data_IF_232436171690
#
_entry.id   IF_232436171690
#
_cell.length_a   1.000
_cell.length_b   1.000
_cell.length_c   1.000
_cell.angle_alpha   90.00
_cell.angle_beta   90.00
_cell.angle_gamma   90.00
#
_symmetry.space_group_name_H-M   'P 1'
#
loop_
_entity.id
_entity.type
_entity.pdbx_description
1 polymer ?
#
# COMPACT_ATOMS: atom_id res chain seq x y z
N UNK A 1 -45.12 14.86 10.26
CA UNK A 1 -43.82 14.84 9.48
C UNK A 1 -43.18 14.08 10.57
N UNK A 2 -42.92 12.89 9.14
CA UNK A 2 -42.15 11.44 9.32
C UNK A 2 -40.96 12.05 9.18
N UNK A 3 -40.31 11.11 10.61
CA UNK A 3 -38.81 11.33 9.99
C UNK A 3 -38.18 9.78 9.39
N UNK A 4 -37.85 9.93 8.14
CA UNK A 4 -37.24 9.32 7.34
C UNK A 4 -35.60 8.59 7.97
N UNK A 5 -35.45 7.44 8.42
CA UNK A 5 -34.12 7.42 8.41
C UNK A 5 -33.62 6.99 8.07
N UNK A 6 -32.54 7.23 7.06
CA UNK A 6 -32.18 6.59 6.40
C UNK A 6 -31.27 5.18 6.83
N UNK A 7 -31.93 4.22 5.71
CA UNK A 7 -31.38 2.81 6.06
C UNK A 7 -29.55 3.11 5.45
N UNK A 8 -28.46 2.63 5.95
CA UNK A 8 -27.18 2.60 5.32
C UNK A 8 -27.13 0.94 5.64
N UNK A 9 -27.38 0.31 4.14
CA UNK A 9 -26.70 -0.85 4.10
C UNK A 9 -25.23 -1.19 4.00
N UNK A 10 -24.88 -1.20 4.91
CA UNK A 10 -23.25 -1.48 4.40
C UNK A 10 -22.92 -2.49 4.00
N UNK A 11 -22.76 -2.49 2.35
CA UNK A 11 -22.55 -3.95 2.02
C UNK A 11 -20.72 -3.98 1.76
N UNK A 12 -20.23 -4.64 2.92
CA UNK A 12 -19.04 -5.22 2.32
C UNK A 12 -18.57 -6.12 1.05
N UNK A 13 -18.37 -5.29 0.34
CA UNK A 13 -18.39 -5.73 -1.15
C UNK A 13 -17.19 -7.00 -1.05
N UNK A 14 -17.12 -7.71 -1.66
CA UNK A 14 -16.61 -9.36 -1.85
C UNK A 14 -15.39 -8.71 -3.27
N UNK A 15 -15.32 -7.60 -3.77
CA UNK A 15 -14.36 -7.24 -4.49
C UNK A 15 -12.95 -6.90 -4.08
N UNK A 16 -12.63 -7.77 -2.79
CA UNK A 16 -11.33 -7.74 -2.40
C UNK A 16 -10.61 -9.52 -3.38
N UNK A 17 -11.32 -9.63 -3.23
CA UNK A 17 -10.87 -11.59 -3.76
C UNK A 17 -10.66 -11.57 -5.15
N UNK A 18 -10.84 -10.43 -5.92
CA UNK A 18 -10.19 -10.72 -7.46
C UNK A 18 -8.78 -10.01 -7.65
N UNK A 19 -8.05 -8.81 -6.45
CA UNK A 19 -6.51 -8.88 -7.13
C UNK A 19 -5.32 -9.34 -7.12
N UNK A 20 -5.27 -10.53 -6.42
CA UNK A 20 -4.57 -11.50 -5.93
C UNK A 20 -3.68 -11.79 -7.17
N UNK A 21 -3.48 -12.05 -8.36
CA UNK A 21 -3.31 -12.69 -9.21
C UNK A 21 -2.35 -11.98 -10.46
N UNK A 22 -1.96 -10.58 -10.20
CA UNK A 22 -1.27 -9.92 -10.88
C UNK A 22 -0.85 -9.31 -10.44
N UNK A 23 0.41 -9.61 -9.33
CA UNK A 23 1.35 -8.81 -8.85
C UNK A 23 2.65 -9.32 -10.04
N UNK A 24 2.75 -9.22 -11.02
CA UNK A 24 4.54 -9.30 -11.86
C UNK A 24 5.12 -7.90 -11.80
N UNK A 25 5.68 -7.28 -11.64
CA UNK A 25 6.29 -6.24 -11.89
C UNK A 25 5.78 -4.96 -11.78
N UNK A 26 6.44 -3.87 -10.54
CA UNK A 26 6.63 -2.79 -10.93
C UNK A 26 5.25 -1.68 -10.87
N UNK A 27 4.74 -1.14 -9.84
CA UNK A 27 4.22 0.53 -9.58
C UNK A 27 4.63 0.87 -8.30
N UNK A 28 5.20 1.79 -8.06
CA UNK A 28 5.44 2.83 -6.94
C UNK A 28 4.46 2.69 -6.23
N UNK A 29 4.67 2.41 -4.72
CA UNK A 29 3.75 3.36 -3.30
C UNK A 29 3.40 4.42 -3.80
N UNK A 30 3.17 5.38 -4.58
CA UNK A 30 2.56 6.47 -4.74
C UNK A 30 1.26 6.73 -5.18
N UNK A 31 0.68 5.35 -5.50
CA UNK A 31 -0.67 5.64 -6.10
C UNK A 31 -1.82 4.69 -6.18
N UNK A 32 -1.54 4.19 -4.94
CA UNK A 32 -2.52 2.98 -4.48
C UNK A 32 -3.50 3.00 -3.90
N UNK A 33 -3.28 4.71 -3.65
CA UNK A 33 -4.87 5.50 -2.70
C UNK A 33 -6.00 6.04 -3.71
N UNK A 34 -5.05 6.47 -4.64
CA UNK A 34 -5.91 7.37 -5.79
C UNK A 34 -6.55 5.87 -6.63
N UNK A 35 -6.37 4.97 -6.92
CA UNK A 35 -7.19 3.74 -7.49
C UNK A 35 -8.20 3.29 -6.75
N UNK A 36 -8.20 3.15 -5.17
CA UNK A 36 -9.69 3.19 -4.66
C UNK A 36 -10.68 3.55 -5.13
N UNK A 37 -10.51 4.89 -4.95
CA UNK A 37 -11.65 6.14 -5.35
C UNK A 37 -12.36 5.72 -7.13
N UNK A 38 -11.20 5.24 -7.72
CA UNK A 38 -11.99 5.43 -8.95
C UNK A 38 -12.91 4.09 -8.86
N UNK A 39 -12.63 2.93 -8.44
CA UNK A 39 -13.44 1.74 -8.74
C UNK A 39 -15.02 1.59 -8.11
N UNK A 40 -14.73 2.56 -7.06
CA UNK A 40 -16.04 2.83 -5.92
C UNK A 40 -16.49 3.65 -6.93
N UNK A 41 -16.81 4.26 -8.37
CA UNK A 41 -17.63 4.96 -8.62
C UNK A 41 -18.17 4.34 -10.16
N UNK A 42 -18.00 3.09 -10.63
CA UNK A 42 -18.44 2.30 -12.03
C UNK A 42 -19.38 1.71 -11.65
N UNK A 43 -19.73 1.13 -10.40
CA UNK A 43 -20.62 0.07 -9.98
C UNK A 43 -22.25 0.82 -9.83
N UNK A 44 -22.59 1.44 -9.81
CA UNK A 44 -23.94 2.23 -10.41
C UNK A 44 -24.58 2.25 -11.85
N UNK A 45 -23.74 1.12 -12.93
CA UNK A 45 -24.77 1.26 -13.97
C UNK A 45 -24.97 -0.42 -13.96
N UNK A 46 -26.24 -0.44 -14.79
CA UNK A 46 -26.77 -1.71 -14.79
C UNK A 46 -25.94 -2.85 -16.04
N UNK A 47 -26.09 -3.96 -15.98
CA UNK A 47 -25.95 -4.65 -16.20
C UNK A 47 -26.56 -5.29 -18.08
N UNK A 48 -25.94 -4.84 -19.22
CA UNK A 48 -26.75 -5.62 -20.39
C UNK A 48 -26.01 -6.99 -20.36
N UNK A 49 -27.09 -7.91 -21.01
CA UNK A 49 -26.75 -9.49 -21.74
C UNK A 49 -25.24 -9.54 -21.78
N UNK A 50 -24.94 -10.98 -22.31
CA UNK A 50 -23.60 -11.28 -22.36
C UNK A 50 -23.86 -11.43 -23.99
N UNK A 51 -22.89 -10.73 -25.18
CA UNK A 51 -22.36 -10.65 -26.31
C UNK A 51 -21.05 -12.03 -26.46
N UNK A 52 -21.73 -12.89 -27.79
CA UNK A 52 -20.33 -13.85 -28.08
C UNK A 52 -19.28 -13.07 -28.18
N UNK A 53 -18.19 -14.33 -27.99
CA UNK A 53 -16.50 -14.33 -27.49
C UNK A 53 -15.95 -13.80 -29.06
N UNK A 54 -15.44 -12.82 -28.81
CA UNK A 54 -14.54 -12.53 -29.95
C UNK A 54 -12.67 -13.41 -29.67
N UNK A 55 -12.59 -14.51 -30.86
CA UNK A 55 -11.17 -14.93 -30.98
C UNK A 55 -10.04 -14.58 -31.46
N UNK A 56 -9.24 -14.12 -30.97
CA UNK A 56 -7.65 -13.83 -31.26
C UNK A 56 -7.53 -12.20 -31.03
N UNK A 57 -5.92 -11.60 -29.88
CA UNK A 57 -5.33 -11.08 -30.47
C UNK A 57 -4.21 -10.81 -28.83
N UNK A 58 -3.75 -12.00 -29.12
CA UNK A 58 -2.46 -12.28 -28.23
C UNK A 58 -0.99 -11.35 -28.73
N UNK A 59 -1.14 -11.09 -30.15
CA UNK A 59 -0.10 -10.66 -30.96
C UNK A 59 0.51 -9.14 -30.91
N UNK A 60 -0.38 -8.04 -31.08
CA UNK A 60 -0.32 -7.13 -30.65
C UNK A 60 -0.34 -6.37 -29.40
N UNK A 61 -0.70 -7.07 -28.76
CA UNK A 61 -0.24 -6.36 -27.12
C UNK A 61 1.44 -6.45 -26.63
N UNK A 62 2.07 -8.21 -27.88
CA UNK A 62 3.40 -8.32 -27.12
C UNK A 62 4.10 -7.45 -28.01
N UNK A 63 3.87 -6.90 -29.36
CA UNK A 63 4.55 -6.22 -30.14
C UNK A 63 4.46 -4.40 -29.39
N UNK A 64 3.59 -4.03 -28.99
CA UNK A 64 3.29 -2.94 -28.52
C UNK A 64 4.30 -2.56 -27.40
N UNK A 65 4.29 -3.82 -26.06
CA UNK A 65 4.95 -4.05 -25.21
C UNK A 65 6.62 -4.06 -25.29
N UNK A 66 7.06 -4.51 -26.47
CA UNK A 66 8.48 -4.85 -27.01
C UNK A 66 8.88 -3.50 -27.22
N UNK A 67 8.73 -2.66 -28.20
CA UNK A 67 8.28 -1.79 -28.43
C UNK A 67 8.84 -0.33 -27.00
N UNK A 68 8.25 -0.25 -26.26
CA UNK A 68 7.88 0.35 -25.31
C UNK A 68 9.36 0.31 -24.44
N UNK A 69 9.49 -1.55 -24.31
CA UNK A 69 10.64 -2.13 -23.53
C UNK A 69 11.71 -1.26 -24.28
N UNK A 70 11.88 -1.29 -25.37
CA UNK A 70 13.35 -0.65 -25.98
C UNK A 70 13.31 0.97 -25.92
N UNK A 71 12.31 1.35 -26.47
CA UNK A 71 12.43 2.61 -26.19
C UNK A 71 12.68 3.25 -24.81
N UNK A 72 12.16 2.67 -23.59
CA UNK A 72 12.78 2.79 -22.34
C UNK A 72 14.33 2.29 -22.31
N UNK A 73 14.45 1.24 -22.53
CA UNK A 73 16.33 1.28 -22.31
C UNK A 73 17.12 1.82 -23.13
N UNK A 74 16.47 2.78 -24.36
CA UNK A 74 17.20 3.52 -25.17
C UNK A 74 17.30 4.97 -24.29
N UNK A 75 15.80 5.11 -23.57
CA UNK A 75 15.94 6.28 -22.99
C UNK A 75 16.97 6.57 -22.07
N UNK A 76 16.90 4.98 -20.80
CA UNK A 76 18.45 4.87 -20.11
C UNK A 76 19.58 5.00 -20.45
N UNK A 77 19.92 4.19 -21.98
CA UNK A 77 21.03 4.70 -22.16
C UNK A 77 21.62 7.06 -22.43
N UNK A 78 20.62 6.95 -23.04
CA UNK A 78 20.96 8.66 -23.11
C UNK A 78 21.16 8.53 -21.73
N UNK A 79 20.71 8.71 -20.98
CA UNK A 79 21.08 9.63 -19.73
C UNK A 79 22.12 8.62 -18.91
N UNK A 80 22.55 7.78 -18.97
CA UNK A 80 23.91 7.25 -18.78
C UNK A 80 24.46 8.22 -19.58
N UNK A 81 24.63 8.26 -20.72
CA UNK A 81 25.69 8.81 -21.47
C UNK A 81 25.90 10.28 -20.83
N UNK A 82 24.45 10.68 -20.70
CA UNK A 82 24.49 12.48 -19.91
C UNK A 82 25.15 12.38 -18.58
N UNK A 83 24.91 11.98 -17.84
CA UNK A 83 25.40 11.44 -16.53
C UNK A 83 26.88 11.30 -16.63
N UNK A 84 27.36 10.74 -17.69
CA UNK A 84 29.19 10.48 -17.71
C UNK A 84 29.71 11.50 -18.23
N UNK A 85 29.14 12.22 -18.89
CA UNK A 85 29.67 13.29 -19.84
C UNK A 85 29.38 14.69 -18.74
N UNK A 86 28.56 14.76 -17.69
CA UNK A 86 28.37 15.56 -16.98
C UNK A 86 28.48 14.74 -15.29
N UNK A 87 29.87 14.30 -14.93
CA UNK A 87 29.99 13.57 -13.83
C UNK A 87 29.73 14.42 -12.15
N UNK A 88 29.72 15.63 -12.72
CA UNK A 88 29.40 16.57 -11.39
C UNK A 88 28.01 17.16 -11.49
N UNK A 89 27.36 16.75 -11.95
CA UNK A 89 25.73 17.06 -12.45
C UNK A 89 24.49 16.09 -11.69
N UNK A 90 24.69 16.49 -10.01
CA UNK A 90 23.42 15.44 -9.53
C UNK A 90 22.10 15.42 -10.06
N UNK A 91 21.80 16.87 -11.20
CA UNK A 91 20.59 16.36 -11.77
C UNK A 91 20.39 15.59 -13.04
N UNK A 92 21.77 15.21 -13.27
CA UNK A 92 22.40 14.04 -14.12
C UNK A 92 22.01 12.93 -13.89
N UNK A 93 22.23 12.30 -12.80
CA UNK A 93 22.47 11.65 -12.08
C UNK A 93 21.27 10.76 -11.61
N UNK A 94 20.30 12.02 -11.21
CA UNK A 94 18.81 11.83 -10.54
C UNK A 94 18.06 11.71 -11.55
N UNK A 95 18.23 12.11 -12.57
CA UNK A 95 17.33 11.77 -14.14
C UNK A 95 17.55 10.26 -14.20
N UNK A 96 18.98 9.55 -14.17
CA UNK A 96 18.80 8.34 -14.52
C UNK A 96 18.73 7.52 -13.52
N UNK A 97 19.03 8.05 -12.33
CA UNK A 97 18.21 6.97 -11.37
C UNK A 97 16.57 7.32 -11.06
N UNK A 98 15.85 8.36 -11.76
CA UNK A 98 14.89 8.32 -11.76
C UNK A 98 14.22 7.20 -12.79
N UNK A 99 14.80 7.04 -14.11
CA UNK A 99 14.42 6.53 -15.46
C UNK A 99 14.93 4.62 -15.03
N UNK A 100 15.87 4.38 -14.29
CA UNK A 100 16.10 3.04 -13.83
C UNK A 100 15.28 2.84 -12.64
N UNK A 101 14.18 3.41 -12.06
CA UNK A 101 13.77 2.88 -11.19
C UNK A 101 12.25 3.05 -11.40
N UNK A 102 11.82 3.67 -13.18
CA UNK A 102 10.42 3.63 -13.49
C UNK A 102 10.70 2.20 -14.25
N UNK A 103 12.01 2.11 -14.90
CA UNK A 103 11.90 0.59 -15.69
C UNK A 103 12.09 -1.01 -14.51
N UNK A 104 12.01 -0.12 -13.29
CA UNK A 104 12.56 -1.25 -12.37
C UNK A 104 14.13 -2.03 -12.18
N UNK A 105 15.34 -1.16 -12.40
CA UNK A 105 16.31 -1.98 -12.90
C UNK A 105 16.19 -1.16 -11.38
N UNK A 106 16.46 -1.86 -9.82
CA UNK A 106 16.66 -1.18 -9.09
C UNK A 106 18.25 -1.27 -8.72
N UNK A 107 19.03 -2.10 -8.99
CA UNK A 107 20.54 -1.86 -9.25
C UNK A 107 21.13 -0.57 -10.02
N UNK A 108 20.26 -0.38 -11.03
CA UNK A 108 20.80 0.82 -11.75
C UNK A 108 20.55 2.35 -10.88
N UNK A 109 19.20 2.13 -10.31
CA UNK A 109 18.54 3.33 -9.92
C UNK A 109 19.69 3.71 -8.70
N UNK A 110 19.95 2.44 -8.30
CA UNK A 110 20.74 2.58 -6.22
C UNK A 110 22.06 3.15 -6.74
N UNK A 111 23.05 2.69 -7.62
CA UNK A 111 23.97 3.15 -8.58
C UNK A 111 23.89 5.05 -8.93
N UNK A 112 23.24 5.16 -9.57
CA UNK A 112 22.78 6.59 -9.79
C UNK A 112 22.38 7.61 -8.73
N UNK A 113 21.26 6.97 -7.68
CA UNK A 113 21.11 8.25 -7.25
C UNK A 113 22.12 8.18 -5.61
N UNK A 114 23.25 7.23 -5.70
CA UNK A 114 24.17 6.92 -4.57
C UNK A 114 25.48 8.18 -5.43
N UNK A 115 25.41 8.48 -6.75
CA UNK A 115 26.52 8.93 -7.75
C UNK A 115 25.80 10.50 -7.37
N UNK A 116 24.01 10.45 -7.38
CA UNK A 116 23.80 11.99 -6.76
C UNK A 116 24.22 12.40 -6.05
N UNK A 117 23.38 11.72 -4.59
CA UNK A 117 23.60 11.96 -3.54
C UNK A 117 24.98 12.15 -3.27
N UNK A 118 26.37 11.88 -3.46
CA UNK A 118 27.61 12.04 -3.03
C UNK A 118 27.58 13.39 -3.85
N UNK A 119 26.96 13.95 -4.39
CA UNK A 119 27.06 15.08 -4.68
C UNK A 119 26.23 16.36 -3.75
N UNK A 120 25.07 15.63 -3.93
CA UNK A 120 24.32 16.35 -3.03
C UNK A 120 23.31 15.83 -1.88
N UNK A 121 23.96 15.54 -0.61
CA UNK A 121 23.97 14.42 0.64
C UNK A 121 22.65 14.92 1.16
N UNK A 122 22.13 16.01 1.07
CA UNK A 122 20.92 16.64 1.60
C UNK A 122 19.55 16.13 1.08
N UNK A 123 19.71 15.80 -0.51
CA UNK A 123 18.66 15.32 -1.04
C UNK A 123 17.35 14.04 -0.47
N UNK A 124 16.52 14.53 0.20
CA UNK A 124 15.51 13.61 0.90
C UNK A 124 15.22 13.00 0.05
N UNK A 125 14.39 13.21 -1.31
CA UNK A 125 13.25 12.81 -2.69
C UNK A 125 14.23 11.70 -2.77
N UNK A 126 15.36 11.97 -3.08
CA UNK A 126 16.75 11.05 -3.75
C UNK A 126 16.94 10.11 -3.21
N UNK A 127 17.20 10.36 -1.67
CA UNK A 127 17.29 9.30 -0.29
C UNK A 127 15.90 8.18 -0.64
N UNK A 128 14.78 8.90 -0.23
CA UNK A 128 13.86 8.32 -0.09
C UNK A 128 13.56 7.03 -1.56
N UNK A 129 14.08 7.63 -2.98
CA UNK A 129 13.43 6.83 -3.44
C UNK A 129 14.58 5.41 -3.51
N UNK A 130 15.80 6.18 -3.39
CA UNK A 130 17.09 4.60 -3.19
C UNK A 130 16.83 3.98 -1.86
N UNK A 131 15.94 4.28 -1.02
CA UNK A 131 15.22 3.72 -0.14
C UNK A 131 14.41 2.75 -0.53
N UNK A 132 13.21 3.28 -1.65
CA UNK A 132 12.07 2.14 -2.21
C UNK A 132 12.78 0.88 -3.27
N UNK A 133 14.05 1.19 -3.78
CA UNK A 133 14.79 0.15 -4.47
C UNK A 133 15.25 0.05 -3.81
N UNK A 134 15.99 -0.05 -2.32
CA UNK A 134 16.37 -1.60 -1.66
C UNK A 134 15.09 -2.21 -1.15
N UNK A 135 14.25 -1.57 -0.91
CA UNK A 135 13.06 -2.15 -0.34
C UNK A 135 12.46 -3.43 -1.33
N UNK A 136 12.65 -3.13 -2.77
CA UNK A 136 12.21 -3.89 -4.42
C UNK A 136 12.85 -4.84 -4.31
N UNK A 137 14.50 -4.89 -3.99
CA UNK A 137 15.67 -5.59 -3.82
C UNK A 137 15.32 -6.70 -2.83
N UNK A 138 14.48 -6.77 -1.77
CA UNK A 138 14.09 -7.44 -0.55
C UNK A 138 15.31 -6.74 0.62
N UNK A 139 15.82 -5.89 0.47
CA UNK A 139 16.70 -5.34 1.33
C UNK A 139 16.13 -4.29 2.13
N UNK A 140 14.77 -4.67 3.28
CA UNK A 140 14.47 -3.58 3.68
C UNK A 140 14.98 -2.59 4.70
N UNK A 141 16.28 -3.67 5.38
CA UNK A 141 16.85 -2.83 6.95
C UNK A 141 17.30 -1.69 5.80
N UNK A 142 17.55 -1.81 4.94
CA UNK A 142 18.92 -0.64 4.04
C UNK A 142 17.92 0.71 2.97
N UNK A 143 16.52 0.08 3.19
CA UNK A 143 15.34 0.70 2.83
C UNK A 143 15.25 2.09 4.19
N UNK A 144 15.07 1.38 5.07
CA UNK A 144 14.87 1.95 6.63
C UNK A 144 16.15 3.05 6.84
N UNK A 145 17.12 2.09 6.75
CA UNK A 145 18.18 3.37 6.68
C UNK A 145 18.30 4.69 6.08
N UNK A 146 18.06 4.35 4.67
CA UNK A 146 17.75 5.50 3.72
C UNK A 146 16.87 6.29 3.84
N UNK A 147 15.31 6.12 4.83
CA UNK A 147 14.44 6.69 5.06
C UNK A 147 14.80 7.42 6.32
N UNK A 148 15.35 6.81 7.01
CA UNK A 148 15.69 7.82 8.02
C UNK A 148 16.71 8.45 8.56
N UNK A 149 18.06 8.41 7.40
CA UNK A 149 18.59 9.39 6.83
C UNK A 149 17.96 10.40 6.21
N UNK A 150 16.54 10.15 5.08
CA UNK A 150 16.24 11.30 4.77
C UNK A 150 15.24 12.17 6.17
N UNK A 151 14.92 11.79 6.65
CA UNK A 151 13.94 12.43 7.87
C UNK A 151 14.96 13.11 8.77
N UNK A 152 16.78 12.64 8.52
CA UNK A 152 17.46 13.68 9.68
C UNK A 152 17.45 14.74 8.93
N UNK A 153 17.63 14.61 7.60
CA UNK A 153 17.86 15.92 6.42
C UNK A 153 16.34 16.98 6.11
N UNK A 154 15.40 15.87 6.51
CA UNK A 154 13.88 16.33 6.47
C UNK A 154 12.81 15.91 7.02
N UNK A 155 12.85 16.30 8.63
CA UNK A 155 11.95 15.77 9.78
C UNK A 155 10.49 15.47 9.05
N UNK A 156 9.83 16.68 8.40
CA UNK A 156 9.00 16.09 7.98
C UNK A 156 8.72 15.70 5.94
N UNK A 157 9.37 14.81 5.92
CA UNK A 157 9.75 14.28 4.34
C UNK A 157 8.53 13.19 4.26
N UNK A 158 7.24 13.74 3.58
CA UNK A 158 6.02 12.45 3.77
C UNK A 158 6.50 11.06 2.97
N UNK A 159 6.77 10.98 2.20
CA UNK A 159 7.00 10.03 1.45
C UNK A 159 7.96 8.79 2.37
N UNK A 160 9.46 9.57 2.92
CA UNK A 160 10.37 8.58 3.48
C UNK A 160 9.05 8.41 5.21
N UNK A 161 8.48 9.20 5.49
CA UNK A 161 7.22 9.08 6.81
C UNK A 161 6.57 7.58 6.34
N UNK A 162 5.60 8.00 5.09
CA UNK A 162 4.95 6.77 4.72
C UNK A 162 5.59 5.35 4.80
N UNK A 163 6.47 5.31 3.77
CA UNK A 163 7.24 4.36 3.59
C UNK A 163 8.33 3.59 4.28
N UNK A 164 9.06 4.27 5.36
CA UNK A 164 9.42 3.87 6.48
C UNK A 164 8.17 2.55 7.37
N UNK A 165 7.10 3.83 8.28
CA UNK A 165 6.01 2.75 8.05
C UNK A 165 6.20 1.28 7.49
N UNK A 166 5.55 1.32 6.23
CA UNK A 166 4.47 0.64 5.33
C UNK A 166 6.22 -0.39 5.43
N UNK A 167 7.25 -0.23 5.43
CA UNK A 167 8.15 -1.10 4.96
C UNK A 167 8.72 -1.92 6.49
N UNK A 168 8.22 -0.99 7.49
CA UNK A 168 8.21 -1.90 9.25
C UNK A 168 7.28 -2.58 9.03
N UNK A 169 6.13 -2.30 8.59
CA UNK A 169 4.72 -3.08 8.77
C UNK A 169 4.95 -4.88 7.94
N UNK A 170 5.37 -4.54 6.85
CA UNK A 170 5.05 -5.20 5.61
C UNK A 170 6.41 -6.41 5.48
N UNK A 171 7.19 -5.53 5.67
CA UNK A 171 8.52 -6.99 5.18
C UNK A 171 9.58 -6.60 6.33
N UNK A 172 9.51 -6.00 7.50
CA UNK A 172 10.15 -6.43 8.68
C UNK A 172 9.09 -7.23 9.97
N UNK A 173 7.86 -6.87 9.39
CA UNK A 173 6.75 -7.24 10.33
C UNK A 173 6.54 -7.03 11.51
N UNK A 174 7.08 -5.71 12.01
CA UNK A 174 6.86 -5.32 12.48
C UNK A 174 5.61 -3.95 12.90
N UNK A 175 4.33 -4.35 13.09
CA UNK A 175 2.89 -3.52 13.07
C UNK A 175 3.68 -2.73 14.15
N UNK A 176 3.52 -3.03 15.32
CA UNK A 176 3.73 -1.98 16.34
C UNK A 176 4.79 -0.94 16.61
N UNK A 177 5.65 -1.27 15.76
CA UNK A 177 6.80 -0.57 15.85
C UNK A 177 6.38 0.84 15.01
N UNK A 178 6.15 0.03 13.68
CA UNK A 178 5.32 1.13 12.28
C UNK A 178 4.03 2.05 12.70
N UNK A 179 3.33 1.99 13.87
CA UNK A 179 2.08 2.36 14.22
C UNK A 179 2.74 3.80 15.16
N UNK A 180 3.65 2.62 16.37
CA UNK A 180 4.57 3.81 16.93
C UNK A 180 5.62 5.01 16.43
N UNK A 181 6.03 4.63 15.46
CA UNK A 181 6.39 5.56 14.69
C UNK A 181 5.88 6.35 14.31
N UNK A 182 4.43 5.99 13.38
CA UNK A 182 3.65 7.19 12.70
C UNK A 182 2.99 8.09 14.36
N UNK A 183 2.54 7.55 15.09
CA UNK A 183 1.87 8.01 15.86
C UNK A 183 2.83 9.25 16.52
N UNK A 184 4.48 8.83 16.36
CA UNK A 184 5.55 9.66 17.39
C UNK A 184 5.64 10.85 15.92
N UNK A 185 5.46 10.78 15.27
CA UNK A 185 5.67 11.63 14.02
C UNK A 185 4.19 12.86 13.76
N UNK A 186 3.16 11.91 14.16
CA UNK A 186 2.04 12.93 14.29
C UNK A 186 2.09 13.84 15.42
N UNK A 187 2.69 13.66 16.59
CA UNK A 187 2.74 14.45 17.72
C UNK A 187 3.61 15.90 17.36
N UNK A 188 4.37 15.73 16.26
CA UNK A 188 4.89 16.75 15.73
C UNK A 188 4.69 17.47 14.68
N UNK A 189 3.89 16.61 13.77
CA UNK A 189 3.11 17.07 12.92
C UNK A 189 1.53 16.55 12.44
N UNK A 190 0.77 17.31 13.54
CA UNK A 190 -0.71 16.73 14.00
C UNK A 190 -1.39 16.62 12.53
N UNK A 191 -1.69 17.74 11.68
CA UNK A 191 -1.77 17.91 10.17
C UNK A 191 -1.49 17.12 9.06
N UNK A 192 -0.09 15.92 9.29
CA UNK A 192 0.56 15.54 8.29
C UNK A 192 -0.66 15.27 7.04
N UNK A 193 -0.21 15.93 5.95
CA UNK A 193 -0.94 15.12 4.54
C UNK A 193 0.30 14.27 3.61
N UNK A 194 -0.26 13.30 3.42
CA UNK A 194 0.57 12.25 2.67
C UNK A 194 0.32 12.76 1.04
N UNK A 195 1.69 12.26 -0.20
CA UNK A 195 1.53 12.87 -1.49
C UNK A 195 -0.13 12.78 -1.96
N UNK A 196 -0.84 12.08 -1.59
CA UNK A 196 -2.12 12.03 -1.91
C UNK A 196 -3.26 12.93 -1.29
N UNK A 197 -2.71 13.85 -0.60
CA UNK A 197 -3.32 14.75 -0.05
C UNK A 197 -4.34 14.48 1.31
N UNK A 198 -4.43 13.02 1.48
CA UNK A 198 -4.71 12.23 2.66
C UNK A 198 -4.23 12.61 3.61
N UNK A 199 -4.76 13.10 4.96
CA UNK A 199 -3.96 13.08 6.75
C UNK A 199 -3.75 11.69 6.81
N UNK A 200 -2.73 11.76 7.34
CA UNK A 200 -2.16 10.37 7.49
C UNK A 200 -2.98 10.03 9.24
N UNK A 201 -3.10 10.78 10.04
CA UNK A 201 -3.86 10.17 11.24
C UNK A 201 -5.03 9.69 11.19
N UNK A 202 -6.02 10.13 10.23
CA UNK A 202 -7.17 10.29 9.84
C UNK A 202 -7.41 8.80 9.02
N UNK A 203 -6.67 8.48 8.10
CA UNK A 203 -6.08 7.05 7.73
C UNK A 203 -5.72 6.55 8.04
N UNK A 204 -4.80 6.27 8.70
CA UNK A 204 -3.82 5.48 9.67
C UNK A 204 -4.38 3.75 9.13
N UNK A 205 -5.84 3.62 10.27
CA UNK A 205 -6.32 2.81 10.66
C UNK A 205 -6.72 1.84 9.45
N UNK A 206 -7.19 2.56 7.80
CA UNK A 206 -7.43 1.57 6.95
C UNK A 206 -6.11 1.28 6.23
N UNK A 207 -4.77 2.53 6.84
CA UNK A 207 -3.56 1.38 5.89
C UNK A 207 -3.14 0.48 7.01
N UNK A 208 -3.49 0.65 8.02
CA UNK A 208 -2.73 -0.81 8.69
C UNK A 208 -3.65 -2.07 8.40
N UNK A 209 -5.09 -1.82 8.29
CA UNK A 209 -5.91 -2.87 7.63
C UNK A 209 -5.42 -3.70 6.53
N UNK A 210 -5.17 -2.72 5.56
CA UNK A 210 -4.70 -3.16 4.02
C UNK A 210 -3.43 -3.63 4.36
N UNK A 211 -2.65 -3.29 4.81
CA UNK A 211 -1.43 -4.17 5.47
C UNK A 211 -1.59 -5.63 6.08
N UNK A 212 -2.60 -5.57 6.49
CA UNK A 212 -2.69 -7.08 7.44
C UNK A 212 -3.31 -7.57 6.41
N UNK A 213 -3.99 -7.06 5.57
CA UNK A 213 -4.92 -8.24 4.13
C UNK A 213 -3.79 -8.21 3.68
N UNK A 214 -2.65 -7.85 3.21
CA UNK A 214 -1.71 -8.20 2.49
C UNK A 214 -0.70 -9.36 3.09
N UNK A 215 -0.65 -8.84 4.13
CA UNK A 215 0.02 -10.13 5.02
C UNK A 215 -0.53 -11.40 5.28
N UNK A 216 -1.85 -11.09 5.33
CA UNK A 216 -2.52 -12.15 5.40
C UNK A 216 -2.57 -13.25 4.01
N UNK A 217 -2.82 -12.54 2.58
CA UNK A 217 -2.63 -13.08 1.47
C UNK A 217 -1.14 -13.82 1.60
N UNK A 218 -0.19 -13.24 1.67
CA UNK A 218 1.34 -14.01 1.97
C UNK A 218 1.34 -14.95 2.95
N UNK A 219 0.28 -15.66 3.78
CA UNK A 219 -0.23 -16.57 4.51
C UNK A 219 0.77 -15.97 6.28
N UNK A 220 0.83 -14.72 6.20
CA UNK A 220 1.66 -14.43 7.35
C UNK A 220 0.29 -13.95 8.61
N UNK A 221 -0.28 -14.74 8.64
CA UNK A 221 -1.30 -15.03 9.27
C UNK A 221 -1.18 -14.29 10.80
N UNK A 222 0.26 -14.33 11.90
CA UNK A 222 0.15 -14.33 13.08
C UNK A 222 0.52 -12.64 12.76
N UNK A 223 1.10 -12.68 12.17
CA UNK A 223 1.87 -10.67 11.73
C UNK A 223 0.42 -9.86 11.52
N UNK A 224 -0.76 -10.61 10.55
CA UNK A 224 -1.85 -9.92 9.79
C UNK A 224 -2.50 -9.44 11.32
N UNK A 225 -3.24 -10.28 12.21
CA UNK A 225 -3.67 -10.54 13.41
C UNK A 225 -3.26 -9.01 14.64
N UNK A 226 -1.57 -9.28 14.41
CA UNK A 226 -1.36 -7.87 15.53
C UNK A 226 -1.83 -6.86 14.43
N UNK A 227 -1.54 -6.79 13.32
CA UNK A 227 -1.55 -5.73 12.85
C UNK A 227 -3.39 -4.97 12.78
N UNK A 228 -3.98 -5.92 12.60
CA UNK A 228 -5.19 -5.80 12.94
C UNK A 228 -5.56 -5.01 14.38
N UNK A 229 -4.94 -5.71 15.37
CA UNK A 229 -4.78 -5.38 16.36
C UNK A 229 -4.79 -3.91 16.95
N UNK A 230 -3.70 -3.53 16.49
CA UNK A 230 -2.91 -2.31 15.86
C UNK A 230 -3.96 -0.91 15.75
N UNK A 231 -4.98 -1.37 14.22
CA UNK A 231 -6.15 -0.76 13.66
C UNK A 231 -7.00 -0.35 14.65
N UNK A 232 -7.56 -1.42 15.51
CA UNK A 232 -8.38 -1.46 16.98
C UNK A 232 -8.12 -0.81 18.09
N UNK A 233 -6.80 -0.75 18.56
CA UNK A 233 -5.86 0.18 19.31
C UNK A 233 -6.08 1.63 18.61
N UNK A 234 -6.28 2.55 17.02
CA UNK A 234 -6.10 3.08 16.65
C UNK A 234 -7.43 3.55 16.80
N UNK A 235 -8.29 3.02 16.20
CA UNK A 235 -9.58 2.91 16.15
C UNK A 235 -10.82 1.57 16.39
N UNK A 236 -10.96 1.95 17.85
CA UNK A 236 -11.83 0.51 18.65
C UNK A 236 -13.34 0.27 17.73
N UNK A 237 -13.84 1.16 17.23
CA UNK A 237 -15.05 0.82 16.08
C UNK A 237 -14.60 0.60 14.87
N UNK A 238 -13.50 0.44 14.50
CA UNK A 238 -13.54 0.35 12.73
C UNK A 238 -13.03 -1.08 12.15
N UNK A 239 -14.65 -1.02 11.40
CA UNK A 239 -15.34 -2.43 10.75
C UNK A 239 -14.56 -3.21 9.96
N UNK A 240 -13.70 -3.24 9.55
CA UNK A 240 -12.97 -3.70 8.80
C UNK A 240 -12.00 -4.28 9.67
N UNK A 241 -11.43 -3.97 10.62
CA UNK A 241 -10.42 -4.00 11.34
C UNK A 241 -11.21 -5.54 12.27
N UNK A 242 -12.49 -5.15 13.08
CA UNK A 242 -13.34 -6.13 13.69
C UNK A 242 -13.45 -7.14 12.42
N UNK A 243 -14.17 -7.14 11.36
CA UNK A 243 -14.80 -8.34 10.42
C UNK A 243 -13.52 -9.26 9.91
N UNK A 244 -12.46 -8.05 9.88
CA UNK A 244 -11.03 -9.35 9.08
C UNK A 244 -10.37 -10.04 10.23
N UNK A 245 -10.53 -9.34 11.62
CA UNK A 245 -9.53 -10.08 12.19
C UNK A 245 -10.57 -10.73 13.17
N UNK A 246 -11.55 -10.90 13.43
CA UNK A 246 -12.20 -11.96 14.41
C UNK A 246 -12.20 -13.22 13.28
N UNK A 247 -13.16 -12.67 11.45
CA UNK A 247 -12.47 -14.10 10.50
C UNK A 247 -11.23 -14.65 10.46
N UNK A 248 -9.83 -13.78 10.83
CA UNK A 248 -8.66 -14.46 10.45
C UNK A 248 -8.88 -15.13 12.36
N UNK A 249 -9.20 -15.22 13.13
CA UNK A 249 -8.74 -15.96 14.52
C UNK A 249 -9.62 -16.53 13.89
N UNK A 250 -10.53 -17.18 13.56
CA UNK A 250 -11.95 -17.96 13.35
C UNK A 250 -11.19 -19.06 12.52
N UNK A 251 -10.61 -18.63 11.48
CA UNK A 251 -9.77 -19.29 10.17
C UNK A 251 -8.16 -20.22 11.39
N UNK A 252 -7.81 -19.37 12.16
CA UNK A 252 -6.62 -19.87 13.29
C UNK A 252 -7.41 -21.07 14.03
N UNK A 253 -8.41 -21.51 14.29
CA UNK A 253 -9.12 -22.27 15.36
C UNK A 253 -9.26 -21.62 16.44
N UNK A 254 -9.08 -20.38 16.47
CA UNK A 254 -9.76 -19.16 17.90
C UNK A 254 -10.61 -18.74 17.66
N UNK A 255 -12.10 -19.63 17.33
CA UNK A 255 -12.91 -18.98 17.58
C UNK A 255 -13.62 -18.02 18.67
N UNK A 256 -13.34 -19.00 20.20
CA UNK A 256 -13.40 -18.04 21.70
C UNK A 256 -13.21 -16.51 21.57
N UNK A 257 -12.25 -16.27 21.32
CA UNK A 257 -11.18 -14.90 20.95
C UNK A 257 -12.07 -14.02 19.85
N UNK A 258 -12.09 -14.89 18.66
CA UNK A 258 -12.99 -14.13 18.02
C UNK A 258 -14.51 -13.26 18.70
N UNK A 259 -15.22 -14.08 19.26
CA UNK A 259 -16.50 -13.56 19.78
C UNK A 259 -16.46 -12.65 20.32
N UNK A 260 -15.94 -11.23 21.17
CA UNK A 260 -15.78 -10.44 21.50
C UNK A 260 -15.51 -9.34 20.37
N UNK A 261 -15.28 -9.79 18.96
CA UNK A 261 -15.23 -8.37 18.04
C UNK A 261 -16.17 -8.89 17.55
N UNK A 262 -17.10 -9.90 16.60
CA UNK A 262 -18.14 -10.44 15.98
C UNK A 262 -19.52 -9.64 17.10
N UNK A 263 -19.55 -9.72 18.24
CA UNK A 263 -20.41 -8.82 18.47
C UNK A 263 -20.40 -7.38 19.24
N UNK A 264 -19.23 -6.93 19.01
CA UNK A 264 -18.81 -5.27 18.38
C UNK A 264 -19.63 -4.93 17.12
N UNK A 265 -19.22 -5.80 16.03
CA UNK A 265 -19.48 -5.81 14.50
C UNK A 265 -21.54 -5.72 14.74
N UNK A 266 -22.16 -6.65 15.53
CA UNK A 266 -23.64 -6.89 15.43
C UNK A 266 -23.88 -5.66 16.27
N UNK A 267 -23.66 -5.10 17.07
CA UNK A 267 -23.99 -4.01 17.80
C UNK A 267 -23.66 -2.46 17.26
N UNK A 268 -22.97 -2.42 16.48
CA UNK A 268 -23.18 -1.12 15.49
C UNK A 268 -23.81 -1.58 13.76
N UNK A 269 -23.80 -2.82 13.45
CA UNK A 269 -23.64 -3.48 12.27
C UNK A 269 -24.48 -4.46 12.12
N UNK A 270 -25.93 -4.42 12.50
CA UNK A 270 -26.76 -5.87 12.94
C UNK A 270 -27.41 -6.93 12.22
N UNK A 271 -26.89 -5.95 10.49
CA UNK A 271 -26.84 -6.32 9.13
C UNK A 271 -25.54 -7.28 8.10
N UNK A 272 -24.54 -6.85 9.10
CA UNK A 272 -23.45 -7.35 8.76
C UNK A 272 -23.01 -8.81 8.02
N UNK A 273 -22.44 -8.64 6.96
CA UNK A 273 -21.60 -10.16 6.51
C UNK A 273 -20.01 -10.18 6.97
N UNK A 274 -20.34 -11.13 6.93
CA UNK A 274 -18.51 -11.73 6.69
C UNK A 274 -17.60 -11.83 5.29
N UNK A 275 -16.77 -11.56 5.46
CA UNK A 275 -15.76 -11.64 4.05
C UNK A 275 -16.60 -12.56 3.10
N UNK A 276 -17.04 -14.25 3.69
CA UNK A 276 -17.45 -14.81 3.04
C UNK A 276 -19.15 -14.82 2.20
N UNK A 277 -19.54 -13.86 3.17
CA UNK A 277 -20.82 -13.43 2.63
C UNK A 277 -22.07 -13.76 3.28
N UNK A 278 -21.62 -13.90 4.85
CA UNK A 278 -22.45 -15.37 5.73
C UNK A 278 -22.68 -14.18 6.73
N UNK A 279 -23.89 -14.01 7.54
CA UNK A 279 -24.05 -12.71 8.43
C UNK A 279 -23.50 -13.33 9.72
N UNK A 280 -23.07 -11.95 9.89
CA UNK A 280 -22.07 -12.47 11.55
C UNK A 280 -23.11 -12.85 12.62
N UNK A 281 -23.67 -12.38 13.10
CA UNK A 281 -25.11 -13.10 13.71
C UNK A 281 -24.54 -14.90 13.81
N UNK A 282 -24.42 -15.76 12.92
CA UNK A 282 -24.06 -16.62 12.64
C UNK A 282 -22.98 -17.32 13.09
N UNK A 283 -21.82 -16.44 13.06
CA UNK A 283 -20.90 -16.39 14.40
C UNK A 283 -21.18 -16.74 15.65
N UNK A 284 -22.13 -15.86 16.28
CA UNK A 284 -22.36 -15.63 17.72
C UNK A 284 -22.82 -16.98 18.33
N UNK A 285 -21.85 -18.00 19.40
CA UNK A 285 -21.87 -18.66 20.24
C UNK A 285 -22.92 -18.29 20.73
N UNK A 286 -24.33 -18.94 21.27
CA UNK A 286 -25.25 -19.07 22.12
C UNK A 286 -24.45 -19.75 23.83
#
# INVERSE_FOLDING_TARGET
MKNEKSRGTMLVSSAVILCAVTFVAGFACGNMVAEHRAVSRSLTSAAPAPAPAPEAAPAASAASASATADAQEQHIRHLRDEARQNPDSADAWTKLGNACFDAGDADGAIEAYQASLRLEPGNADVRTDMGSMYRMKGEPARAVECYEQALKDHPGHRNAIFNKGVTMMLDLEQPEQAVAFWQSVLREYPGLTLSSGAELGRIMPEIVVDAALQLEAHGRKVVALRAYEQALKLDPSFAPALVHGAWLMEGMGRAADAQPLWKRVLERYPDATDPAGKPVRDHITK
#
